data_IF_422507662549
#
_entry.id   IF_422507662549
#
_cell.length_a   1.000
_cell.length_b   1.000
_cell.length_c   1.000
_cell.angle_alpha   90.00
_cell.angle_beta   90.00
_cell.angle_gamma   90.00
#
_symmetry.space_group_name_H-M   'P 1'
#
loop_
_entity.id
_entity.type
_entity.pdbx_description
1 polymer ?
#
# COMPACT_ATOMS: atom_id res chain seq x y z
N UNK A 1 13.70 5.71 -13.28
CA UNK A 1 12.42 5.17 -13.29
C UNK A 1 12.38 3.57 -13.43
N UNK A 2 11.64 2.77 -12.37
CA UNK A 2 12.08 1.44 -12.65
C UNK A 2 10.76 1.13 -12.98
N UNK A 3 10.47 0.43 -14.48
CA UNK A 3 9.91 0.38 -14.90
C UNK A 3 9.02 -0.98 -14.04
N UNK A 4 7.59 -0.85 -13.69
CA UNK A 4 7.25 -1.83 -12.82
C UNK A 4 6.53 -3.03 -14.32
N UNK A 5 7.51 -4.20 -14.06
CA UNK A 5 7.54 -5.71 -15.15
C UNK A 5 5.98 -5.72 -15.44
N UNK A 6 5.03 -5.57 -14.64
CA UNK A 6 3.54 -6.02 -15.10
C UNK A 6 3.14 -4.63 -16.18
N UNK A 7 3.97 -3.83 -16.89
CA UNK A 7 3.40 -2.55 -17.85
C UNK A 7 4.31 -4.15 -19.11
N UNK A 8 5.06 -4.65 -18.94
CA UNK A 8 5.47 -5.26 -19.62
C UNK A 8 4.79 -6.68 -20.26
N UNK A 9 4.42 -7.36 -18.90
CA UNK A 9 3.82 -8.47 -18.95
C UNK A 9 2.61 -8.79 -18.80
N UNK A 10 2.03 -7.73 -18.50
CA UNK A 10 0.69 -8.09 -17.44
C UNK A 10 -0.27 -8.13 -19.15
N UNK A 11 -1.26 -8.71 -18.49
CA UNK A 11 -2.51 -8.61 -19.23
C UNK A 11 -3.15 -7.09 -19.24
N UNK A 12 -3.45 -6.61 -20.29
CA UNK A 12 -3.92 -5.12 -20.51
C UNK A 12 -5.64 -5.38 -20.68
N UNK A 13 -6.10 -4.40 -19.52
CA UNK A 13 -7.57 -4.09 -19.54
C UNK A 13 -7.70 -2.67 -20.80
N UNK A 14 -8.74 -2.88 -21.81
CA UNK A 14 -9.64 -2.57 -22.52
C UNK A 14 -10.80 -1.58 -22.39
N UNK A 15 -11.34 -1.04 -22.81
CA UNK A 15 -12.72 -0.21 -22.94
C UNK A 15 -12.90 1.03 -21.57
N UNK A 16 -13.90 1.15 -21.58
CA UNK A 16 -14.62 1.62 -20.50
C UNK A 16 -15.67 1.10 -19.79
N UNK A 17 -16.26 1.40 -18.45
CA UNK A 17 -17.38 0.97 -17.52
C UNK A 17 -18.43 0.96 -18.24
N UNK A 18 -19.04 2.10 -19.13
CA UNK A 18 -20.00 1.87 -20.17
C UNK A 18 -20.34 0.79 -21.06
N UNK A 19 -19.18 0.17 -21.52
CA UNK A 19 -19.40 -0.33 -22.86
C UNK A 19 -18.50 -1.51 -22.62
N UNK A 20 -18.21 -1.88 -21.31
CA UNK A 20 -18.18 -2.95 -20.91
C UNK A 20 -16.33 -3.08 -20.78
N UNK A 21 -15.23 -3.59 -20.52
CA UNK A 21 -14.30 -4.15 -20.37
C UNK A 21 -13.95 -5.56 -21.13
N UNK A 22 -12.65 -5.40 -21.64
CA UNK A 22 -12.23 -6.64 -22.52
C UNK A 22 -10.92 -6.49 -21.90
N UNK A 23 -9.86 -7.79 -21.90
CA UNK A 23 -8.73 -7.74 -21.90
C UNK A 23 -7.58 -8.86 -22.80
N UNK A 24 -6.73 -8.33 -22.65
CA UNK A 24 -5.45 -8.79 -24.10
C UNK A 24 -4.02 -9.06 -23.58
N UNK A 25 -3.84 -10.38 -23.84
CA UNK A 25 -2.62 -10.75 -23.24
C UNK A 25 -1.72 -9.33 -24.18
N UNK A 26 -0.22 -9.53 -23.77
CA UNK A 26 0.95 -8.25 -23.79
C UNK A 26 1.24 -8.86 -25.22
N UNK A 27 0.50 -10.04 -26.16
CA UNK A 27 1.19 -10.73 -27.63
C UNK A 27 0.35 -10.32 -28.18
N UNK A 28 -1.33 -9.69 -28.07
CA UNK A 28 -2.40 -8.71 -28.50
C UNK A 28 -3.48 -9.71 -28.38
N UNK A 29 -3.30 -11.17 -28.37
CA UNK A 29 -4.67 -12.28 -28.14
C UNK A 29 -5.68 -11.50 -27.00
N UNK A 30 -6.68 -11.52 -27.24
CA UNK A 30 -7.91 -11.55 -26.15
C UNK A 30 -7.68 -12.98 -25.34
N UNK A 31 -8.60 -12.46 -23.87
CA UNK A 31 -8.34 -13.85 -23.31
C UNK A 31 -9.48 -13.98 -23.06
N UNK A 32 -9.81 -15.48 -23.32
CA UNK A 32 -11.01 -16.13 -23.29
C UNK A 32 -11.25 -16.95 -21.82
N UNK A 33 -10.21 -17.42 -20.95
CA UNK A 33 -10.21 -18.47 -20.40
C UNK A 33 -11.00 -17.68 -18.90
N UNK A 34 -12.04 -18.84 -19.22
CA UNK A 34 -13.30 -18.29 -17.76
C UNK A 34 -12.38 -18.13 -16.46
N UNK A 35 -11.36 -18.93 -15.85
CA UNK A 35 -10.40 -19.17 -15.40
C UNK A 35 -9.97 -17.93 -14.43
N UNK A 36 -9.20 -17.12 -15.79
CA UNK A 36 -8.29 -16.03 -15.90
C UNK A 36 -9.57 -14.85 -15.90
N UNK A 37 -10.51 -14.84 -16.61
CA UNK A 37 -11.68 -13.90 -16.43
C UNK A 37 -12.33 -13.76 -14.72
N UNK A 38 -12.55 -14.48 -14.02
CA UNK A 38 -13.07 -15.08 -13.43
C UNK A 38 -12.33 -14.33 -12.20
N UNK A 39 -10.62 -14.64 -12.13
CA UNK A 39 -9.75 -14.02 -11.36
C UNK A 39 -9.63 -13.10 -11.49
N UNK A 40 -9.50 -11.67 -12.65
CA UNK A 40 -9.46 -10.93 -12.67
C UNK A 40 -10.70 -10.11 -12.03
N UNK A 41 -11.84 -10.15 -12.04
CA UNK A 41 -13.20 -10.17 -11.37
C UNK A 41 -13.11 -10.17 -10.05
N UNK A 42 -12.26 -10.90 -9.28
CA UNK A 42 -12.51 -11.40 -7.97
C UNK A 42 -11.66 -10.09 -7.56
N UNK A 43 -10.44 -9.46 -8.15
CA UNK A 43 -9.17 -8.83 -8.00
C UNK A 43 -9.82 -7.23 -7.68
N UNK A 44 -11.49 -6.93 -8.25
CA UNK A 44 -12.12 -5.88 -8.08
C UNK A 44 -11.53 -4.39 -8.03
N UNK A 45 -10.87 -4.85 -9.15
CA UNK A 45 -10.59 -3.42 -9.74
C UNK A 45 -10.85 -2.27 -10.32
N UNK A 46 -10.99 -1.14 -9.51
CA UNK A 46 -11.91 -0.32 -9.66
C UNK A 46 -11.76 0.46 -11.29
N UNK A 47 -13.40 0.48 -11.77
CA UNK A 47 -13.62 0.98 -13.19
C UNK A 47 -12.64 2.39 -13.69
N UNK A 48 -12.83 3.35 -12.82
CA UNK A 48 -12.13 4.35 -12.95
C UNK A 48 -10.42 4.33 -13.27
N UNK A 49 -9.88 3.07 -12.95
CA UNK A 49 -8.73 3.36 -13.37
C UNK A 49 -7.88 3.44 -14.99
N UNK A 50 -7.02 4.17 -15.11
CA UNK A 50 -6.24 4.22 -16.53
C UNK A 50 -5.18 3.28 -16.27
N UNK A 51 -4.88 2.62 -17.99
CA UNK A 51 -3.75 2.36 -18.07
C UNK A 51 -3.46 0.90 -17.20
N UNK A 52 -4.45 0.11 -17.18
CA UNK A 52 -4.43 -1.34 -15.77
C UNK A 52 -3.65 -2.28 -16.94
N UNK A 53 -3.03 -2.70 -15.65
CA UNK A 53 -2.55 -3.94 -15.95
C UNK A 53 -2.27 -4.84 -14.85
N UNK A 54 -2.64 -6.38 -15.48
CA UNK A 54 -3.18 -7.52 -14.29
C UNK A 54 -1.98 -8.61 -14.90
N UNK A 55 -1.28 -9.20 -13.55
CA UNK A 55 -0.82 -10.13 -13.48
C UNK A 55 -1.45 -11.23 -14.23
N UNK A 56 -0.49 -12.21 -14.81
CA UNK A 56 -0.83 -13.22 -16.08
C UNK A 56 -1.01 -14.48 -14.87
N UNK A 57 -0.84 -14.54 -14.24
CA UNK A 57 -0.76 -15.70 -12.61
C UNK A 57 -1.10 -15.08 -11.30
N UNK A 58 -1.79 -15.79 -9.86
CA UNK A 58 -2.04 -15.58 -9.17
C UNK A 58 -0.64 -15.81 -7.87
N UNK A 59 0.07 -16.01 -8.70
CA UNK A 59 1.25 -15.96 -7.55
C UNK A 59 2.50 -14.98 -7.10
N UNK A 60 1.79 -13.88 -7.67
CA UNK A 60 3.05 -12.69 -7.86
C UNK A 60 1.92 -11.72 -6.83
N UNK A 61 2.86 -11.05 -5.91
CA UNK A 61 2.31 -10.41 -4.77
C UNK A 61 1.80 -9.02 -5.08
N UNK A 62 1.90 -8.23 -6.54
CA UNK A 62 0.90 -7.51 -6.95
C UNK A 62 0.18 -8.24 -8.23
N UNK A 63 -1.24 -8.39 -8.11
CA UNK A 63 -1.73 -8.87 -9.20
C UNK A 63 -2.17 -7.78 -10.19
N UNK A 64 -2.66 -6.14 -9.81
CA UNK A 64 -2.89 -5.53 -10.89
C UNK A 64 -2.20 -3.93 -10.33
N UNK A 65 -1.96 -3.10 -11.54
CA UNK A 65 -1.35 -1.83 -11.39
C UNK A 65 -2.57 -1.12 -12.32
N UNK A 66 -2.53 0.23 -11.91
CA UNK A 66 -3.09 1.00 -12.89
C UNK A 66 -3.35 2.76 -11.82
N UNK A 67 -3.45 3.79 -12.83
CA UNK A 67 -3.28 5.23 -12.37
C UNK A 67 -4.61 5.40 -11.89
N UNK A 68 -4.63 5.98 -11.10
CA UNK A 68 -5.80 6.89 -10.27
C UNK A 68 -6.67 7.80 -11.10
N UNK A 69 -8.00 8.30 -10.91
CA UNK A 69 -8.11 9.71 -11.44
C UNK A 69 -7.51 10.80 -11.36
N UNK A 70 -6.26 10.47 -10.14
CA UNK A 70 -5.35 11.98 -10.10
C UNK A 70 -3.88 11.37 -11.09
N UNK A 71 -3.81 10.69 -11.44
CA UNK A 71 -2.40 10.01 -12.35
C UNK A 71 -1.54 9.46 -11.33
N UNK A 72 -1.90 8.56 -10.17
CA UNK A 72 -1.20 8.28 -9.07
C UNK A 72 -1.07 6.53 -9.70
N UNK A 73 -0.01 6.22 -9.18
CA UNK A 73 -0.25 5.06 -9.86
C UNK A 73 -0.17 3.76 -8.55
N UNK A 74 -1.27 3.08 -8.72
CA UNK A 74 -2.12 2.24 -7.76
C UNK A 74 -1.96 0.97 -8.03
N UNK A 75 -1.66 -0.09 -6.94
CA UNK A 75 -1.51 -0.72 -6.74
C UNK A 75 -2.47 -1.81 -6.29
N UNK A 76 -3.08 -3.09 -6.91
CA UNK A 76 -4.14 -4.36 -6.39
C UNK A 76 -2.98 -5.60 -6.12
N UNK A 77 -2.96 -5.73 -4.78
CA UNK A 77 -2.07 -6.72 -3.83
C UNK A 77 -2.99 -8.16 -3.94
N UNK A 78 -2.23 -9.11 -4.31
CA UNK A 78 -2.78 -10.41 -3.85
C UNK A 78 -3.74 -10.64 -2.81
N UNK A 79 -4.73 -11.39 -2.54
CA UNK A 79 -5.24 -11.03 -0.84
C UNK A 79 -4.63 -12.20 0.37
N UNK A 80 -4.15 -13.00 -0.06
CA UNK A 80 -3.18 -14.13 0.56
C UNK A 80 -1.78 -13.17 0.85
N UNK A 81 -1.40 -12.55 0.29
CA UNK A 81 -0.14 -12.12 0.24
C UNK A 81 -0.54 -10.19 1.17
N UNK A 82 -1.94 -9.28 1.41
CA UNK A 82 -2.49 -9.01 2.18
C UNK A 82 -2.68 -9.04 3.62
N UNK A 83 -3.36 -10.39 3.40
CA UNK A 83 -3.72 -11.18 5.14
C UNK A 83 -2.39 -11.61 5.74
N UNK A 84 -1.47 -12.13 4.88
CA UNK A 84 -0.40 -11.82 5.91
C UNK A 84 0.80 -10.67 6.00
N UNK A 85 1.00 -9.97 5.45
CA UNK A 85 0.99 -8.23 5.57
C UNK A 85 0.28 -7.53 6.56
N UNK A 86 -0.89 -7.88 6.69
CA UNK A 86 -2.07 -7.16 8.14
C UNK A 86 -1.89 -7.69 9.20
N UNK A 87 -1.80 -9.27 9.21
CA UNK A 87 -0.89 -10.21 10.39
C UNK A 87 0.12 -9.57 11.04
N UNK A 88 1.40 -9.61 10.22
CA UNK A 88 2.41 -8.75 10.32
C UNK A 88 2.84 -7.19 11.12
N UNK A 89 1.80 -6.77 10.50
CA UNK A 89 1.47 -5.11 10.80
C UNK A 89 0.69 -5.43 12.76
N UNK A 90 -0.02 -6.46 12.97
CA UNK A 90 -0.85 -6.41 14.09
C UNK A 90 0.20 -7.03 15.13
N UNK A 91 0.95 -7.76 14.38
CA UNK A 91 2.12 -8.80 14.87
C UNK A 91 3.52 -7.27 16.20
N UNK A 92 3.09 -6.60 14.53
CA UNK A 92 4.11 -5.36 15.10
C UNK A 92 3.54 -4.33 16.01
N UNK A 93 2.50 -4.12 16.00
CA UNK A 93 1.57 -3.04 16.86
C UNK A 93 1.60 -3.91 18.23
N UNK A 94 1.41 -5.17 18.65
CA UNK A 94 1.56 -6.01 19.96
C UNK A 94 3.03 -5.57 20.65
N UNK A 95 3.76 -5.70 20.21
CA UNK A 95 5.55 -5.38 20.35
C UNK A 95 6.01 -4.63 20.40
N UNK A 96 5.00 -3.72 19.71
CA UNK A 96 5.36 -1.97 19.90
C UNK A 96 4.48 -1.38 21.44
N UNK A 97 3.03 -1.86 21.80
CA UNK A 97 2.00 -1.91 22.71
C UNK A 97 2.86 -2.67 24.15
N UNK A 98 3.82 -3.37 24.06
CA UNK A 98 4.44 -4.25 24.94
C UNK A 98 5.96 -2.97 25.76
N UNK A 99 6.28 -2.16 24.57
CA UNK A 99 7.12 -1.26 25.02
C UNK A 99 6.37 0.17 24.96
N UNK A 100 5.47 0.44 25.15
CA UNK A 100 4.78 1.73 25.35
C UNK A 100 5.11 2.06 26.76
N UNK A 101 5.11 1.40 27.95
CA UNK A 101 5.76 1.43 29.36
C UNK A 101 6.70 2.20 29.22
N UNK A 102 7.84 1.27 29.11
CA UNK A 102 9.34 2.07 28.73
C UNK A 102 9.43 3.50 28.18
N UNK A 103 8.83 3.38 27.03
CA UNK A 103 9.05 4.55 26.03
C UNK A 103 8.10 5.74 27.13
N UNK A 104 7.07 5.45 27.22
CA UNK A 104 6.02 6.63 28.13
C UNK A 104 7.43 7.12 29.25
N UNK A 105 7.83 6.38 29.83
CA UNK A 105 8.79 6.47 31.11
C UNK A 105 10.29 7.38 30.67
N UNK A 106 11.05 6.85 29.79
CA UNK A 106 11.54 7.48 29.04
C UNK A 106 11.69 9.38 28.89
N UNK A 107 10.33 9.03 27.77
CA UNK A 107 9.73 10.72 27.34
C UNK A 107 9.39 11.54 28.66
N UNK A 108 9.25 10.70 29.60
CA UNK A 108 8.40 11.69 31.07
C UNK A 108 9.99 12.15 31.54
N UNK A 109 11.12 11.28 31.85
CA UNK A 109 12.34 11.83 31.79
C UNK A 109 12.64 12.95 31.51
N UNK A 110 13.23 13.03 29.82
CA UNK A 110 13.36 13.86 28.81
C UNK A 110 12.60 15.00 28.79
N UNK A 111 11.02 15.17 28.87
CA UNK A 111 10.68 16.60 29.07
C UNK A 111 10.67 16.91 30.86
N UNK A 112 11.31 16.89 31.53
CA UNK A 112 11.79 16.87 32.59
C UNK A 112 13.20 18.01 32.65
N UNK A 113 13.88 18.09 31.40
CA UNK A 113 15.39 18.22 31.79
C UNK A 113 15.13 20.00 31.26
N UNK A 114 15.69 20.67 31.95
CA UNK A 114 15.75 21.93 32.56
C UNK A 114 15.78 22.72 31.05
N UNK A 115 17.01 22.56 31.13
CA UNK A 115 17.48 23.22 29.63
C UNK A 115 16.11 22.69 28.02
N UNK A 116 16.53 23.44 27.11
CA UNK A 116 16.02 22.69 25.79
C UNK A 116 17.12 21.81 24.60
N UNK A 117 16.98 20.67 25.33
CA UNK A 117 17.93 19.62 24.50
C UNK A 117 17.44 19.12 23.29
N UNK A 118 18.04 17.86 22.77
CA UNK A 118 17.88 17.18 21.88
C UNK A 118 16.80 15.99 22.61
N UNK A 119 17.18 15.54 23.46
CA UNK A 119 16.30 14.98 23.97
C UNK A 119 14.95 15.42 24.61
N UNK A 120 14.51 16.33 25.04
CA UNK A 120 13.50 17.35 25.55
C UNK A 120 12.86 17.30 24.08
N UNK A 121 13.35 17.52 23.19
CA UNK A 121 12.39 18.03 21.65
C UNK A 121 11.98 16.80 21.28
N UNK A 122 12.77 15.76 21.24
CA UNK A 122 12.22 14.55 20.76
C UNK A 122 11.00 13.98 21.54
N UNK A 123 11.29 14.07 22.65
CA UNK A 123 10.26 13.74 23.73
C UNK A 123 9.08 14.03 23.62
N UNK A 124 9.00 15.84 23.65
CA UNK A 124 7.86 16.79 23.06
C UNK A 124 7.34 16.21 21.83
N UNK A 125 8.21 15.92 20.78
CA UNK A 125 7.72 15.65 19.30
C UNK A 125 6.93 14.39 19.46
N UNK A 126 7.54 13.13 20.06
CA UNK A 126 7.15 11.80 20.44
C UNK A 126 5.35 12.35 21.04
N UNK A 127 5.78 12.49 22.30
CA UNK A 127 4.48 12.30 23.47
C UNK A 127 3.12 13.63 22.60
N UNK A 128 3.55 14.82 22.40
CA UNK A 128 2.40 15.93 22.06
C UNK A 128 2.34 15.56 20.60
N UNK A 129 3.21 15.86 19.41
CA UNK A 129 2.94 15.74 18.12
C UNK A 129 2.18 14.65 17.69
N UNK A 130 2.82 13.60 17.71
CA UNK A 130 2.42 12.48 17.29
C UNK A 130 1.78 11.28 17.95
N UNK A 131 1.85 11.13 19.60
CA UNK A 131 0.68 10.80 20.02
C UNK A 131 -0.65 11.31 20.58
N UNK A 132 -0.74 12.38 21.04
CA UNK A 132 -1.76 13.23 21.23
C UNK A 132 -2.21 13.83 19.82
N UNK A 133 -1.80 14.27 19.17
CA UNK A 133 -2.07 15.01 17.97
C UNK A 133 -2.50 14.48 16.77
N UNK A 134 -1.37 13.70 16.64
CA UNK A 134 -1.38 12.33 15.63
C UNK A 134 -1.05 12.77 14.22
N UNK A 135 -0.29 13.86 14.75
CA UNK A 135 0.84 14.03 13.57
C UNK A 135 2.11 12.60 13.20
N UNK A 136 1.93 13.02 11.84
CA UNK A 136 2.96 12.04 10.44
C UNK A 136 4.16 12.74 10.85
N UNK A 137 5.23 11.81 11.25
CA UNK A 137 6.91 12.15 10.43
C UNK A 137 6.90 12.99 9.77
N UNK A 138 6.31 12.92 8.49
CA UNK A 138 6.74 13.64 6.98
C UNK A 138 7.60 13.44 6.45
N UNK A 139 8.06 13.69 5.07
CA UNK A 139 8.75 13.31 4.09
C UNK A 139 9.34 15.58 4.43
N UNK A 140 11.01 15.39 4.14
CA UNK A 140 11.54 16.52 3.33
C UNK A 140 11.69 16.18 2.11
N UNK A 141 10.90 17.06 1.33
CA UNK A 141 10.99 17.35 0.12
C UNK A 141 12.09 18.22 -0.53
#
# INVERSE_FOLDING_TARGET
MVKNKLFETGIKRWGRKEKSFSYRYPEGDAVREEKVLKRIEDLKIPPAYTEVRIARGPSTRVQAIGYDTRGRLQYVYNPKYRERKEREKFERVLRFADRLPEMRRVTSEHLRHEEFDREKALAACMTRLMNAAYFGVGEER
#
